data_IF_939048557441
#
_entry.id   IF_939048557441
#
_cell.length_a   1.000
_cell.length_b   1.000
_cell.length_c   1.000
_cell.angle_alpha   90.00
_cell.angle_beta   90.00
_cell.angle_gamma   90.00
#
_symmetry.space_group_name_H-M   'P 1'
#
loop_
_entity.id
_entity.type
_entity.pdbx_description
1 polymer ?
#
# COMPACT_ATOMS: atom_id res chain seq x y z
N UNK A 1 26.26 23.81 -35.71
CA UNK A 1 24.75 24.65 -34.69
C UNK A 1 23.31 24.19 -34.74
N UNK A 2 22.99 23.06 -34.72
CA UNK A 2 22.03 22.19 -35.54
C UNK A 2 21.40 21.73 -33.97
N UNK A 3 21.97 21.75 -32.70
CA UNK A 3 22.03 20.62 -31.85
C UNK A 3 21.44 22.21 -30.69
N UNK A 4 21.18 23.27 -30.79
CA UNK A 4 20.63 24.38 -30.31
C UNK A 4 19.00 24.90 -30.38
N UNK A 5 18.66 24.36 -31.65
CA UNK A 5 16.70 24.40 -31.75
C UNK A 5 16.20 23.06 -30.85
N UNK A 6 16.97 22.23 -30.52
CA UNK A 6 15.91 20.88 -29.27
C UNK A 6 15.87 21.43 -28.21
N UNK A 7 16.45 22.07 -27.99
CA UNK A 7 16.13 22.62 -26.45
C UNK A 7 15.39 23.42 -26.31
N UNK A 8 14.77 24.28 -27.06
CA UNK A 8 13.81 24.54 -26.85
C UNK A 8 12.02 24.50 -26.76
N UNK A 9 12.21 22.89 -27.45
CA UNK A 9 10.85 22.52 -27.91
C UNK A 9 10.48 21.53 -26.62
N UNK A 10 11.09 21.20 -25.91
CA UNK A 10 11.31 20.36 -24.59
C UNK A 10 10.51 21.25 -23.53
N UNK A 11 10.64 22.60 -23.21
CA UNK A 11 10.44 23.40 -22.03
C UNK A 11 8.79 23.66 -22.28
N UNK A 12 7.72 23.38 -22.99
CA UNK A 12 6.40 23.59 -24.02
C UNK A 12 5.17 23.00 -23.71
N UNK A 13 5.77 21.72 -22.89
CA UNK A 13 4.96 20.75 -22.92
C UNK A 13 4.67 19.87 -21.72
N UNK A 14 4.87 20.84 -20.46
CA UNK A 14 4.44 20.40 -19.49
C UNK A 14 3.18 21.56 -18.69
N UNK A 15 1.72 21.42 -19.77
CA UNK A 15 1.06 22.01 -19.16
C UNK A 15 -0.16 20.95 -18.34
N UNK A 16 -0.02 21.76 -16.54
CA UNK A 16 -1.28 20.88 -16.00
C UNK A 16 -2.05 20.98 -16.38
N UNK A 17 -2.15 19.49 -16.83
CA UNK A 17 -4.03 19.52 -16.81
C UNK A 17 -4.81 19.54 -15.82
N UNK A 18 -5.99 19.98 -15.93
CA UNK A 18 -6.70 19.87 -15.19
C UNK A 18 -7.99 18.04 -14.80
N UNK A 19 -7.21 18.05 -13.51
CA UNK A 19 -7.71 16.68 -13.00
C UNK A 19 -8.98 16.60 -13.06
N UNK A 20 -9.89 15.94 -13.68
CA UNK A 20 -11.48 16.29 -13.14
C UNK A 20 -11.64 15.20 -11.99
N UNK A 21 -12.12 15.50 -11.13
CA UNK A 21 -12.15 14.69 -9.75
C UNK A 21 -13.82 13.88 -10.17
N UNK A 22 -13.70 12.54 -11.00
CA UNK A 22 -14.79 11.75 -10.86
C UNK A 22 -14.90 10.76 -9.26
N UNK A 23 -15.62 11.26 -8.98
CA UNK A 23 -16.56 10.99 -7.46
C UNK A 23 -16.37 9.58 -7.02
N UNK A 24 -15.62 8.92 -6.16
CA UNK A 24 -15.75 8.36 -5.12
C UNK A 24 -16.28 6.34 -5.91
N UNK A 25 -16.68 6.33 -6.88
CA UNK A 25 -16.96 4.88 -7.42
C UNK A 25 -16.28 4.56 -8.34
N UNK A 26 -15.98 5.49 -9.37
CA UNK A 26 -14.97 5.01 -10.34
C UNK A 26 -13.80 4.69 -10.09
N UNK A 27 -12.96 4.95 -8.41
CA UNK A 27 -12.03 4.65 -7.90
C UNK A 27 -11.79 3.22 -7.45
N UNK A 28 -12.55 2.48 -7.39
CA UNK A 28 -12.80 1.45 -6.79
C UNK A 28 -12.81 0.16 -7.80
N UNK A 29 -13.73 0.21 -9.09
CA UNK A 29 -13.69 -0.20 -10.07
C UNK A 29 -12.28 -0.09 -11.06
N UNK A 30 -11.65 1.19 -11.12
CA UNK A 30 -10.04 1.41 -11.80
C UNK A 30 -9.43 0.48 -10.84
N UNK A 31 -9.09 0.62 -9.72
CA UNK A 31 -8.06 -0.43 -8.93
C UNK A 31 -8.45 -1.45 -9.31
N UNK A 32 -9.75 -2.22 -9.59
CA UNK A 32 -10.19 -3.60 -9.62
C UNK A 32 -9.43 -3.97 -11.36
N UNK A 33 -9.62 -2.84 -12.39
CA UNK A 33 -9.00 -2.93 -13.20
C UNK A 33 -7.90 -2.99 -13.63
N UNK A 34 -6.99 -2.15 -12.63
CA UNK A 34 -5.38 -2.38 -12.67
C UNK A 34 -4.74 -3.50 -11.91
N UNK A 35 -5.68 -3.86 -10.87
CA UNK A 35 -5.29 -5.27 -10.32
C UNK A 35 -5.52 -6.34 -11.13
N UNK A 36 -6.25 -6.47 -12.19
CA UNK A 36 -6.36 -7.34 -13.12
C UNK A 36 -5.69 -7.37 -14.47
N UNK A 37 -5.15 -6.38 -14.83
CA UNK A 37 -4.24 -5.89 -16.10
C UNK A 37 -3.05 -6.61 -15.67
N UNK A 38 -2.17 -6.03 -14.04
CA UNK A 38 -1.20 -6.49 -13.44
C UNK A 38 -1.18 -8.11 -13.20
N UNK A 39 -2.26 -9.06 -12.83
CA UNK A 39 -2.29 -10.31 -12.92
C UNK A 39 -2.17 -10.85 -14.29
N UNK A 40 -2.70 -10.25 -15.02
CA UNK A 40 -2.53 -10.77 -16.77
C UNK A 40 -1.02 -10.34 -17.10
N UNK A 41 -0.70 -9.28 -17.30
CA UNK A 41 0.62 -9.14 -17.84
C UNK A 41 1.63 -10.65 -16.96
N UNK A 42 1.30 -10.32 -15.39
CA UNK A 42 2.31 -11.59 -14.71
C UNK A 42 1.82 -13.36 -15.44
N UNK A 43 0.96 -13.37 -15.24
CA UNK A 43 0.35 -14.65 -16.04
C UNK A 43 0.61 -14.75 -17.38
N UNK A 44 0.87 -14.01 -18.43
CA UNK A 44 1.03 -14.26 -19.86
C UNK A 44 2.67 -14.22 -19.58
N UNK A 45 3.62 -13.04 -19.05
CA UNK A 45 4.71 -13.03 -19.46
C UNK A 45 5.51 -14.67 -18.49
N UNK A 46 4.71 -14.93 -17.29
CA UNK A 46 4.86 -16.15 -17.00
C UNK A 46 4.95 -17.40 -18.33
N UNK A 47 3.97 -17.34 -18.55
CA UNK A 47 3.82 -18.73 -20.09
C UNK A 47 4.49 -18.08 -20.64
N UNK A 48 5.53 -17.13 -21.62
CA UNK A 48 6.22 -17.17 -22.55
C UNK A 48 7.61 -17.41 -21.67
N UNK A 49 7.67 -17.55 -20.09
CA UNK A 49 8.90 -17.71 -19.77
C UNK A 49 9.84 -19.58 -20.58
N UNK A 50 11.00 -19.28 -20.54
CA UNK A 50 11.72 -20.77 -21.52
C UNK A 50 11.61 -21.88 -20.35
N UNK A 51 11.66 -22.92 -20.28
CA UNK A 51 11.12 -24.12 -20.06
C UNK A 51 12.50 -24.97 -19.40
N UNK A 52 13.63 -24.12 -19.64
CA UNK A 52 14.92 -24.76 -19.17
C UNK A 52 14.89 -23.66 -18.00
N UNK A 53 14.77 -22.43 -17.72
CA UNK A 53 14.84 -21.86 -16.47
C UNK A 53 14.18 -22.45 -15.26
N UNK A 54 14.78 -22.12 -14.22
CA UNK A 54 14.42 -22.58 -13.14
C UNK A 54 12.47 -21.70 -12.76
N UNK A 55 11.89 -22.05 -11.89
CA UNK A 55 10.89 -21.88 -11.56
C UNK A 55 10.95 -20.48 -11.07
N UNK A 56 11.92 -20.10 -10.10
CA UNK A 56 12.05 -18.98 -9.11
C UNK A 56 12.59 -18.12 -10.36
N UNK A 57 13.39 -18.31 -11.25
CA UNK A 57 14.29 -17.51 -12.05
C UNK A 57 12.71 -16.90 -13.28
N UNK A 58 11.84 -18.15 -13.69
CA UNK A 58 10.74 -18.00 -14.14
C UNK A 58 9.81 -16.38 -13.86
N UNK A 59 9.94 -16.93 -12.08
CA UNK A 59 8.35 -15.84 -11.67
C UNK A 59 9.70 -14.26 -11.81
N UNK A 60 10.87 -14.19 -11.31
CA UNK A 60 11.19 -12.92 -11.38
C UNK A 60 11.34 -12.05 -12.76
N UNK A 61 11.80 -12.71 -13.82
CA UNK A 61 11.38 -12.50 -15.25
C UNK A 61 10.15 -12.30 -15.48
N UNK A 62 9.02 -12.53 -14.97
CA UNK A 62 7.45 -12.31 -15.27
C UNK A 62 6.91 -11.30 -14.09
N UNK A 63 8.11 -11.12 -13.05
CA UNK A 63 7.08 -9.60 -12.32
C UNK A 63 8.64 -8.32 -12.92
N UNK A 64 9.51 -8.80 -13.47
CA UNK A 64 10.29 -7.60 -13.26
C UNK A 64 10.08 -7.03 -15.06
N UNK A 65 9.40 -8.01 -15.71
CA UNK A 65 8.87 -7.58 -17.20
C UNK A 65 6.94 -6.30 -16.99
N UNK A 66 6.67 -6.67 -15.67
CA UNK A 66 5.26 -6.27 -15.62
C UNK A 66 5.15 -5.09 -14.41
N UNK A 67 6.76 -4.84 -14.29
CA UNK A 67 6.50 -3.86 -13.30
C UNK A 67 6.14 -2.32 -13.76
N UNK A 68 5.71 -2.55 -14.40
CA UNK A 68 4.82 -0.99 -15.64
C UNK A 68 3.28 -1.24 -14.53
N UNK A 69 2.88 -1.67 -14.70
CA UNK A 69 1.17 -2.36 -14.24
C UNK A 69 1.52 -2.69 -13.00
N UNK A 70 2.56 -3.19 -12.12
CA UNK A 70 2.72 -3.16 -10.95
C UNK A 70 2.57 -1.67 -10.16
N UNK A 71 3.50 -0.90 -10.91
CA UNK A 71 3.94 0.44 -10.50
C UNK A 71 2.09 1.42 -10.24
N UNK A 72 1.70 1.21 -11.42
CA UNK A 72 0.38 1.52 -11.69
C UNK A 72 -0.81 1.48 -10.34
N UNK A 73 -0.78 0.11 -10.37
CA UNK A 73 -1.47 -0.62 -9.40
C UNK A 73 -1.27 0.06 -8.03
N UNK A 74 0.14 -0.16 -7.84
CA UNK A 74 0.51 0.72 -6.46
C UNK A 74 0.02 1.88 -6.12
N UNK A 75 0.78 3.02 -7.44
CA UNK A 75 0.18 4.00 -7.17
C UNK A 75 -1.11 4.51 -6.87
N UNK A 76 -2.12 3.80 -7.25
CA UNK A 76 -3.50 3.59 -7.59
C UNK A 76 -4.12 3.77 -6.01
N UNK A 77 -3.45 2.47 -5.91
CA UNK A 77 -3.74 1.94 -4.42
C UNK A 77 -3.39 2.80 -3.54
N UNK A 78 -2.21 3.34 -3.26
CA UNK A 78 -1.37 4.45 -2.15
C UNK A 78 -2.86 6.17 -1.88
N UNK A 79 -3.05 5.78 -3.28
CA UNK A 79 -3.62 7.21 -3.41
C UNK A 79 -5.33 7.07 -3.14
N UNK A 80 -6.14 5.74 -3.30
CA UNK A 80 -6.91 5.51 -2.31
C UNK A 80 -7.14 4.81 -0.84
N UNK A 81 -5.66 4.62 -0.47
CA UNK A 81 -5.73 4.72 1.15
C UNK A 81 -5.25 5.93 1.45
N UNK A 82 -4.65 6.96 0.69
CA UNK A 82 -4.56 8.27 1.60
C UNK A 82 -5.92 9.42 1.29
N UNK A 83 -6.91 8.37 0.34
CA UNK A 83 -8.00 9.29 0.18
C UNK A 83 -9.22 8.75 1.16
N UNK A 84 -8.71 7.69 2.28
CA UNK A 84 -9.78 7.42 3.49
C UNK A 84 -9.32 7.90 4.72
N UNK A 85 -9.15 9.45 5.04
CA UNK A 85 -9.00 9.87 6.30
C UNK A 85 -10.08 8.97 7.62
N UNK A 86 -11.32 9.44 7.35
CA UNK A 86 -11.68 8.95 8.62
C UNK A 86 -11.63 7.77 9.27
N UNK A 87 -11.69 6.38 7.92
CA UNK A 87 -11.87 5.41 8.22
C UNK A 87 -10.48 5.08 8.92
N UNK A 88 -9.26 5.63 8.58
CA UNK A 88 -7.82 5.64 9.26
C UNK A 88 -7.87 5.86 11.01
N UNK A 89 -8.96 7.31 11.21
CA UNK A 89 -9.16 7.87 12.42
C UNK A 89 -9.91 6.73 12.81
N UNK A 90 -10.79 6.00 13.00
CA UNK A 90 -11.95 5.37 13.32
C UNK A 90 -10.86 3.88 13.62
N UNK A 91 -9.84 3.30 13.00
CA UNK A 91 -8.71 2.44 13.43
C UNK A 91 -7.76 2.69 14.64
N UNK A 92 -7.33 3.60 14.03
CA UNK A 92 -6.35 4.61 15.60
C UNK A 92 -7.21 4.44 16.85
N UNK A 93 -8.14 5.06 16.86
CA UNK A 93 -9.42 4.51 17.96
C UNK A 93 -9.60 3.44 18.06
N UNK A 94 -9.54 2.40 17.80
CA UNK A 94 -10.20 0.78 17.80
C UNK A 94 -8.44 0.47 18.70
N UNK A 95 -7.86 0.76 18.36
CA UNK A 95 -6.31 0.45 18.14
C UNK A 95 -6.08 1.03 19.83
N UNK A 96 -6.16 2.12 19.50
CA UNK A 96 -6.09 2.60 21.45
C UNK A 96 -7.16 2.00 22.35
N UNK A 97 -8.13 1.86 22.31
CA UNK A 97 -8.96 1.48 22.99
C UNK A 97 -8.39 -0.31 23.44
N UNK A 98 -8.07 -0.92 22.48
CA UNK A 98 -7.67 -2.17 22.57
C UNK A 98 -6.37 -1.98 23.46
N UNK A 99 -5.68 -1.00 23.26
CA UNK A 99 -4.68 -1.05 24.38
C UNK A 99 -4.81 -0.80 25.72
N UNK A 100 -5.59 0.20 25.63
CA UNK A 100 -6.50 0.57 27.08
C UNK A 100 -6.87 -0.82 27.99
N UNK A 101 -7.88 -1.78 26.83
CA UNK A 101 -8.11 -2.61 27.56
C UNK A 101 -7.34 -3.60 28.24
N UNK A 102 -6.14 -4.21 27.21
CA UNK A 102 -4.80 -5.08 27.45
C UNK A 102 -4.27 -4.47 28.93
N UNK A 103 -3.92 -3.11 28.78
CA UNK A 103 -3.48 -2.25 30.26
C UNK A 103 -4.09 -2.30 31.40
N UNK A 104 -5.34 -2.31 31.30
CA UNK A 104 -6.11 -2.53 32.37
C UNK A 104 -6.03 -4.14 32.93
N UNK A 105 -6.45 -4.95 32.20
CA UNK A 105 -6.21 -6.15 32.24
C UNK A 105 -4.70 -6.64 32.98
N UNK A 106 -3.90 -6.12 32.11
CA UNK A 106 -2.16 -6.47 33.42
C UNK A 106 -2.23 -5.33 34.54
N UNK A 107 -2.99 -4.74 34.41
CA UNK A 107 -3.08 -4.00 36.02
C UNK A 107 -3.92 -4.72 36.87
N UNK A 108 -5.24 -5.51 36.62
CA UNK A 108 -5.86 -6.09 37.45
C UNK A 108 -5.03 -7.85 37.65
N UNK A 109 -5.14 -8.32 36.42
CA UNK A 109 -4.13 -9.89 36.92
C UNK A 109 -2.67 -10.44 37.38
N UNK A 110 -1.99 -8.75 36.96
CA UNK A 110 -0.26 -9.01 37.42
C UNK A 110 0.05 -7.73 38.14
N UNK A 111 -0.44 -6.53 38.21
CA UNK A 111 -0.13 -5.63 39.63
C UNK A 111 -0.45 -5.30 40.19
N UNK A 112 -2.05 -5.60 40.62
CA UNK A 112 -2.74 -5.39 41.74
C UNK A 112 -2.10 -6.78 43.25
N UNK A 113 -2.48 -7.75 42.70
CA UNK A 113 -1.91 -8.85 43.42
C UNK A 113 -0.70 -8.75 43.58
N UNK A 114 0.08 -8.44 43.07
CA UNK A 114 1.62 -8.32 43.96
C UNK A 114 1.69 -7.17 44.46
N UNK A 115 0.69 -5.88 44.02
CA UNK A 115 1.03 -4.90 45.36
C UNK A 115 0.37 -5.05 46.45
N UNK A 116 -0.45 -5.95 46.46
CA UNK A 116 -1.44 -6.28 47.73
C UNK A 116 -0.04 -7.34 48.62
N UNK A 117 0.43 -8.12 48.09
CA UNK A 117 1.48 -8.89 48.84
C UNK A 117 2.97 -7.74 50.17
N UNK A 118 3.05 -7.07 48.78
CA UNK A 118 4.17 -6.19 49.15
C UNK A 118 3.67 -5.14 50.30
N UNK A 119 2.22 -4.75 50.27
CA UNK A 119 1.74 -3.93 51.35
C UNK A 119 1.32 -5.13 52.52
N UNK A 120 1.08 -6.02 52.11
CA UNK A 120 0.82 -7.42 53.48
C UNK A 120 2.37 -7.38 54.51
N UNK A 121 3.31 -7.59 53.59
CA UNK A 121 4.96 -7.38 54.00
C UNK A 121 5.06 -6.13 55.31
N UNK A 122 4.57 -5.13 54.82
CA UNK A 122 5.22 -3.79 55.10
C UNK A 122 4.18 -3.41 57.01
N UNK A 123 3.03 -4.42 56.94
CA UNK A 123 2.30 -4.23 58.30
C UNK A 123 2.80 -4.95 59.13
#
# INVERSE_FOLDING_TARGET
MRLMLWSALLLMSFAPQPAVAESGSGSEVGLAALEHAWHDCVREAFAHQPRTQSRAASQRSALDECQAQEDAFVAAAMTAETARPQERIGRHLALADRARAWAASVASDVIDPVSSWFGAWRR
#
